data_IF_654298858995
#
_entry.id   IF_654298858995
#
_cell.length_a   1.000
_cell.length_b   1.000
_cell.length_c   1.000
_cell.angle_alpha   90.00
_cell.angle_beta   90.00
_cell.angle_gamma   90.00
#
_symmetry.space_group_name_H-M   'P 1'
#
loop_
_entity.id
_entity.type
_entity.pdbx_description
1 polymer ?
#
# COMPACT_ATOMS: atom_id res chain seq x y z
N UNK A 1 -1.20 -5.01 -11.39
CA UNK A 1 -0.66 -6.26 -11.10
C UNK A 1 0.79 -6.44 -11.30
N UNK A 2 1.12 -7.12 -10.62
CA UNK A 2 2.84 -7.39 -10.68
C UNK A 2 3.54 -8.67 -9.94
N UNK A 3 5.07 -9.07 -9.90
CA UNK A 3 5.44 -10.03 -9.52
C UNK A 3 6.44 -9.34 -8.11
N UNK A 4 6.40 -10.38 -7.35
CA UNK A 4 7.39 -9.66 -6.01
C UNK A 4 8.36 -10.97 -5.83
N UNK A 5 9.62 -10.37 -5.76
CA UNK A 5 10.81 -10.69 -6.12
C UNK A 5 11.42 -11.15 -4.60
N UNK A 6 12.00 -12.26 -4.21
CA UNK A 6 13.35 -11.92 -3.17
C UNK A 6 13.51 -13.52 -2.76
N UNK A 7 13.52 -14.15 -1.14
CA UNK A 7 13.60 -14.98 -0.47
C UNK A 7 13.00 -15.45 -0.21
N UNK A 8 12.99 -16.46 0.25
CA UNK A 8 12.34 -17.57 1.39
C UNK A 8 13.26 -17.96 2.53
N UNK A 9 13.36 -17.35 3.76
CA UNK A 9 14.68 -16.95 4.89
C UNK A 9 14.67 -18.36 5.25
N UNK A 10 13.41 -19.16 5.94
CA UNK A 10 12.65 -19.96 6.72
C UNK A 10 11.51 -20.34 6.36
N UNK A 11 10.76 -21.38 7.38
CA UNK A 11 9.20 -21.21 7.14
C UNK A 11 8.43 -20.33 7.38
N UNK A 12 8.50 -19.19 8.10
CA UNK A 12 7.85 -18.23 8.64
C UNK A 12 7.84 -17.26 8.18
N UNK A 13 9.00 -16.82 7.59
CA UNK A 13 9.68 -15.42 7.17
C UNK A 13 9.50 -15.21 5.69
N UNK A 14 8.81 -14.58 4.93
CA UNK A 14 8.98 -14.32 3.30
C UNK A 14 9.56 -13.06 3.03
N UNK A 15 11.02 -12.35 2.15
CA UNK A 15 11.51 -11.38 2.41
C UNK A 15 10.94 -11.04 0.74
N UNK A 16 10.44 -9.75 0.83
CA UNK A 16 10.40 -9.39 -0.82
C UNK A 16 11.13 -8.22 -0.37
N UNK A 17 11.83 -7.78 -1.90
CA UNK A 17 13.31 -7.62 -2.01
C UNK A 17 12.87 -6.50 -3.00
N UNK A 18 12.11 -7.27 -4.45
CA UNK A 18 12.20 -6.25 -5.32
C UNK A 18 10.43 -6.90 -6.05
N UNK A 19 9.50 -5.73 -6.94
CA UNK A 19 9.29 -5.72 -7.42
C UNK A 19 9.17 -5.15 -9.05
N UNK A 20 8.39 -5.96 -9.94
CA UNK A 20 8.12 -5.68 -10.92
C UNK A 20 6.80 -5.76 -11.59
N UNK A 21 5.98 -4.17 -12.28
CA UNK A 21 4.99 -4.62 -12.54
C UNK A 21 4.72 -5.16 -14.06
N UNK A 22 3.77 -6.29 -14.35
CA UNK A 22 3.05 -7.21 -15.17
C UNK A 22 2.50 -5.91 -16.38
N UNK A 23 2.81 -5.84 -17.73
CA UNK A 23 2.03 -5.40 -18.91
C UNK A 23 0.66 -6.05 -18.68
N UNK A 24 -0.60 -5.01 -18.50
CA UNK A 24 -1.84 -5.60 -18.75
C UNK A 24 -2.27 -5.88 -20.21
N UNK A 25 -3.25 -7.10 -20.38
CA UNK A 25 -3.75 -7.08 -21.39
C UNK A 25 -5.27 -6.94 -20.74
N UNK A 26 -5.98 -5.68 -21.37
CA UNK A 26 -6.98 -5.45 -20.71
C UNK A 26 -8.29 -5.57 -21.31
N UNK A 27 -9.16 -6.89 -20.77
CA UNK A 27 -10.33 -7.46 -20.94
C UNK A 27 -11.21 -7.41 -20.02
N UNK A 28 -11.73 -5.61 -19.78
CA UNK A 28 -12.89 -5.43 -18.40
C UNK A 28 -13.08 -5.99 -17.22
N UNK A 29 -12.96 -7.30 -16.78
CA UNK A 29 -13.33 -8.69 -16.07
C UNK A 29 -12.21 -9.22 -15.75
N UNK A 30 -11.68 -9.64 -16.13
CA UNK A 30 -10.53 -10.63 -16.08
C UNK A 30 -9.05 -10.02 -16.32
N UNK A 31 -8.46 -10.57 -15.14
CA UNK A 31 -6.73 -10.59 -15.19
C UNK A 31 -6.12 -11.70 -15.82
N UNK A 32 -6.42 -11.65 -16.92
CA UNK A 32 -5.57 -12.76 -17.74
C UNK A 32 -3.92 -12.38 -18.06
N UNK A 33 -3.14 -11.88 -17.23
CA UNK A 33 -2.34 -11.41 -17.20
C UNK A 33 -0.47 -12.02 -16.59
N UNK A 34 -0.61 -12.75 -16.46
CA UNK A 34 0.67 -13.82 -16.24
C UNK A 34 0.95 -14.29 -17.45
N UNK A 35 1.65 -13.05 -18.26
CA UNK A 35 2.33 -13.73 -19.59
C UNK A 35 3.35 -14.70 -18.92
N UNK A 36 3.45 -15.90 -19.68
CA UNK A 36 4.99 -16.75 -18.87
C UNK A 36 6.05 -16.19 -19.78
N UNK A 37 5.79 -15.88 -20.77
CA UNK A 37 7.08 -15.10 -22.26
C UNK A 37 8.01 -13.87 -21.40
N UNK A 38 6.99 -13.38 -20.99
CA UNK A 38 7.34 -11.71 -20.17
C UNK A 38 8.55 -12.05 -18.74
N UNK A 39 7.25 -13.11 -18.42
CA UNK A 39 8.14 -13.65 -16.70
C UNK A 39 9.35 -13.94 -16.75
N UNK A 40 9.65 -14.55 -17.99
CA UNK A 40 10.98 -15.82 -18.34
C UNK A 40 12.24 -15.05 -18.67
N UNK A 41 11.75 -14.11 -19.45
CA UNK A 41 12.57 -13.15 -20.09
C UNK A 41 12.93 -11.99 -18.96
N UNK A 42 12.21 -11.34 -18.36
CA UNK A 42 12.68 -10.43 -17.60
C UNK A 42 13.24 -10.93 -15.99
N UNK A 43 12.98 -12.07 -15.84
CA UNK A 43 13.82 -12.82 -14.42
C UNK A 43 15.16 -13.66 -15.36
N UNK A 44 15.21 -13.33 -16.70
CA UNK A 44 17.12 -13.93 -17.27
C UNK A 44 17.72 -12.52 -17.82
N UNK A 45 16.84 -11.52 -17.68
CA UNK A 45 17.58 -10.27 -17.61
C UNK A 45 18.01 -9.85 -15.97
N UNK A 46 16.90 -10.00 -14.75
CA UNK A 46 18.10 -9.96 -13.91
C UNK A 46 18.67 -10.32 -13.07
N UNK A 47 18.78 -12.07 -13.70
CA UNK A 47 19.75 -12.81 -13.52
C UNK A 47 21.06 -12.29 -14.24
N UNK A 48 20.97 -11.81 -15.54
CA UNK A 48 22.21 -11.09 -15.67
C UNK A 48 23.09 -9.71 -15.30
N UNK A 49 22.21 -9.63 -14.31
CA UNK A 49 22.51 -7.81 -13.99
C UNK A 49 22.64 -8.33 -12.29
N UNK A 50 22.86 -9.76 -11.99
CA UNK A 50 23.52 -10.00 -10.96
C UNK A 50 22.23 -10.17 -9.62
N UNK A 51 21.04 -10.11 -10.07
CA UNK A 51 20.03 -10.47 -9.48
C UNK A 51 19.32 -11.79 -9.62
N UNK A 52 19.58 -12.03 -8.31
CA UNK A 52 19.26 -13.86 -8.58
C UNK A 52 17.70 -13.95 -7.97
N UNK A 53 17.06 -13.46 -7.48
CA UNK A 53 16.06 -13.77 -6.95
C UNK A 53 14.76 -14.29 -7.20
N UNK A 54 14.29 -15.16 -7.04
CA UNK A 54 13.03 -15.85 -7.02
C UNK A 54 11.99 -15.45 -6.99
N UNK A 55 10.57 -15.41 -7.56
CA UNK A 55 9.18 -15.28 -7.60
C UNK A 55 8.81 -15.96 -5.92
N UNK A 56 8.40 -14.68 -5.17
CA UNK A 56 8.20 -14.96 -3.72
C UNK A 56 6.90 -14.78 -3.97
N UNK A 57 6.25 -14.29 -4.85
CA UNK A 57 4.78 -14.17 -4.91
C UNK A 57 3.81 -13.00 -5.48
N UNK A 58 3.03 -12.60 -5.76
CA UNK A 58 2.52 -11.39 -6.56
C UNK A 58 1.32 -10.24 -5.93
N UNK A 59 1.25 -9.14 -6.69
CA UNK A 59 0.50 -8.20 -5.98
C UNK A 59 0.01 -7.57 -6.67
N UNK A 60 -1.49 -6.86 -6.35
CA UNK A 60 -2.20 -6.23 -7.64
C UNK A 60 -2.89 -4.97 -6.59
N UNK A 61 -3.72 -3.98 -7.20
CA UNK A 61 -4.11 -2.83 -6.20
C UNK A 61 -6.00 -2.83 -6.71
N UNK A 62 -6.02 -2.63 -4.97
CA UNK A 62 -8.11 -2.20 -5.27
C UNK A 62 -7.94 -0.91 -4.90
N UNK A 63 -8.12 -0.24 -6.22
CA UNK A 63 -8.80 1.69 -5.70
C UNK A 63 -9.75 1.64 -5.13
N UNK A 64 -9.66 1.76 -4.29
CA UNK A 64 -11.04 2.65 -2.85
C UNK A 64 -11.71 1.72 -2.86
N UNK A 65 -11.22 0.44 -2.57
CA UNK A 65 -12.08 -0.71 -1.94
C UNK A 65 -11.68 -1.64 -1.13
N UNK A 66 -10.36 -0.83 -0.97
CA UNK A 66 -9.77 -1.55 0.57
C UNK A 66 -9.33 -2.85 0.46
N UNK A 67 -8.26 -3.62 1.31
CA UNK A 67 -7.68 -4.75 1.14
C UNK A 67 -8.33 -5.92 1.28
N UNK A 68 -8.76 -6.73 0.54
CA UNK A 68 -9.61 -7.96 0.35
C UNK A 68 -9.26 -8.78 -0.87
N UNK A 69 -9.59 -10.35 -1.30
CA UNK A 69 -9.58 -10.55 -2.25
C UNK A 69 -10.99 -11.21 -3.27
N UNK A 70 -11.05 -11.00 -4.08
CA UNK A 70 -12.15 -11.35 -4.81
C UNK A 70 -12.26 -12.96 -5.18
N UNK A 71 -12.97 -13.20 -5.69
CA UNK A 71 -13.35 -15.04 -6.12
C UNK A 71 -11.99 -14.96 -7.12
N UNK A 72 -12.01 -14.26 -8.56
CA UNK A 72 -10.63 -14.04 -9.14
C UNK A 72 -10.12 -14.07 -9.01
N UNK A 73 -9.18 -13.37 -7.71
CA UNK A 73 -8.45 -13.06 -6.93
C UNK A 73 -7.81 -14.47 -6.51
N UNK A 74 -8.81 -15.08 -5.63
CA UNK A 74 -8.37 -16.33 -4.97
C UNK A 74 -8.03 -17.61 -5.83
N UNK A 75 -8.64 -17.57 -7.12
CA UNK A 75 -8.52 -18.50 -8.26
C UNK A 75 -7.10 -18.08 -8.62
N UNK A 76 -6.69 -17.02 -9.01
CA UNK A 76 -5.44 -16.58 -9.54
C UNK A 76 -4.30 -16.87 -8.47
N UNK A 77 -4.42 -16.49 -6.66
CA UNK A 77 -3.89 -17.24 -5.88
C UNK A 77 -3.42 -18.67 -5.95
N UNK A 78 -4.21 -19.29 -6.05
CA UNK A 78 -4.46 -21.00 -6.01
C UNK A 78 -3.49 -21.39 -7.32
N UNK A 79 -3.67 -20.39 -8.51
CA UNK A 79 -2.40 -21.13 -9.26
C UNK A 79 -1.43 -20.87 -8.92
N UNK A 80 -0.86 -19.70 -8.15
CA UNK A 80 0.33 -19.09 -7.78
C UNK A 80 1.00 -20.35 -6.26
N UNK A 81 0.11 -20.59 -5.92
CA UNK A 81 -0.11 -21.68 -4.52
C UNK A 81 0.36 -23.12 -5.07
N UNK A 82 0.51 -23.68 -6.36
CA UNK A 82 0.59 -24.89 -7.26
C UNK A 82 1.58 -24.83 -7.43
N UNK A 83 2.19 -23.74 -8.31
CA UNK A 83 3.93 -23.42 -8.53
C UNK A 83 4.61 -23.47 -6.81
N UNK A 84 3.90 -22.23 -6.44
CA UNK A 84 4.82 -22.02 -4.99
C UNK A 84 3.82 -21.94 -3.75
N UNK A 85 4.25 -23.25 -3.02
CA UNK A 85 3.19 -23.57 -1.87
C UNK A 85 3.20 -22.20 -0.82
N UNK A 86 4.34 -21.57 -1.04
CA UNK A 86 4.34 -20.18 0.12
C UNK A 86 4.55 -18.53 -0.70
N UNK A 87 3.83 -18.84 -2.13
CA UNK A 87 3.35 -17.25 -2.41
C UNK A 87 2.32 -16.46 -1.94
N UNK A 88 2.73 -15.30 -2.05
CA UNK A 88 1.97 -14.69 -0.96
C UNK A 88 1.18 -13.50 -1.76
N UNK A 89 -0.18 -13.54 -1.58
CA UNK A 89 -0.83 -12.35 -2.40
C UNK A 89 -1.15 -10.99 -1.36
N UNK A 90 -0.10 -9.74 -1.87
CA UNK A 90 -0.16 -8.37 -1.31
C UNK A 90 -1.30 -7.63 -2.15
N UNK A 91 -2.03 -6.72 -1.46
CA UNK A 91 -3.44 -5.70 -2.04
C UNK A 91 -2.94 -4.56 -0.89
N UNK A 92 -2.80 -3.70 -2.53
CA UNK A 92 -2.39 -2.33 -2.12
C UNK A 92 -3.36 -1.35 -2.59
N UNK A 93 -4.33 -0.54 -1.21
CA UNK A 93 -5.43 0.57 -2.01
C UNK A 93 -4.32 2.11 -1.93
N UNK A 94 -4.20 2.23 -3.10
CA UNK A 94 -3.50 3.50 -3.05
C UNK A 94 -4.27 4.55 -3.07
N UNK A 95 -6.04 4.52 -3.03
CA UNK A 95 -6.40 5.98 -3.14
C UNK A 95 -7.32 6.11 -1.46
N UNK A 96 -6.88 5.01 -0.61
CA UNK A 96 -7.35 4.71 0.59
C UNK A 96 -6.29 5.33 1.50
N UNK A 97 -4.81 4.90 0.68
CA UNK A 97 -3.50 5.33 1.25
C UNK A 97 -2.92 6.48 1.19
N UNK A 98 -2.94 6.77 2.73
CA UNK A 98 -2.66 8.60 2.91
C UNK A 98 -1.44 8.74 3.73
N UNK A 99 -0.98 9.92 3.74
CA UNK A 99 0.29 10.21 4.68
C UNK A 99 0.50 10.01 5.69
N UNK A 100 0.73 9.01 6.35
CA UNK A 100 0.99 8.30 7.70
C UNK A 100 0.37 6.65 8.41
N UNK A 101 -0.86 6.50 6.59
CA UNK A 101 -1.14 5.40 6.65
C UNK A 101 -1.37 5.04 5.60
N UNK A 102 -0.28 3.68 4.95
CA UNK A 102 -0.19 3.30 3.86
C UNK A 102 -1.51 2.07 4.41
N UNK A 103 -2.61 1.75 3.71
CA UNK A 103 -3.40 0.34 2.87
C UNK A 103 -2.80 -0.61 2.21
N UNK A 104 -2.27 -1.30 3.07
CA UNK A 104 -1.46 -2.40 2.09
C UNK A 104 -1.98 -3.60 3.06
N UNK A 105 -2.30 -5.31 2.61
CA UNK A 105 -2.22 -6.45 3.88
C UNK A 105 -1.96 -7.46 2.73
N UNK A 106 -1.20 -8.14 3.56
CA UNK A 106 -0.96 -9.50 2.74
C UNK A 106 -1.83 -11.11 3.04
N UNK A 107 -2.16 -11.62 2.12
CA UNK A 107 -3.05 -12.56 2.21
C UNK A 107 -2.83 -13.84 1.53
N UNK A 108 -2.91 -15.29 1.88
CA UNK A 108 -2.75 -16.30 1.89
C UNK A 108 -3.56 -17.05 1.78
N UNK A 109 -3.95 -18.04 0.64
CA UNK A 109 -5.25 -18.92 0.23
C UNK A 109 -5.72 -20.10 1.72
N UNK A 110 -6.69 -20.35 1.80
CA UNK A 110 -6.86 -21.55 2.89
C UNK A 110 -7.37 -23.06 1.71
N UNK A 111 -6.74 -23.97 2.20
CA UNK A 111 -7.02 -25.29 1.59
C UNK A 111 -8.50 -25.82 1.77
N UNK A 112 -9.71 -25.44 1.43
CA UNK A 112 -10.89 -25.84 1.73
C UNK A 112 -11.10 -27.05 2.25
N UNK A 113 -9.93 -28.10 2.27
CA UNK A 113 -9.44 -29.83 2.41
C UNK A 113 -9.72 -29.31 4.13
N UNK A 114 -8.33 -28.55 4.64
CA UNK A 114 -8.26 -28.68 5.79
C UNK A 114 -9.10 -27.70 6.69
N UNK A 115 -10.30 -26.93 6.12
CA UNK A 115 -11.45 -26.42 6.65
C UNK A 115 -12.14 -27.49 7.00
N UNK A 116 -12.67 -28.76 6.17
CA UNK A 116 -13.10 -29.49 6.44
C UNK A 116 -13.06 -30.15 7.52
N UNK A 117 -11.74 -30.56 7.56
CA UNK A 117 -11.35 -31.32 8.75
C UNK A 117 -11.08 -30.58 10.62
N UNK A 118 -12.16 -29.24 9.84
CA UNK A 118 -11.72 -28.34 11.29
C UNK A 118 -10.26 -28.01 11.86
N UNK A 119 -9.23 -28.56 11.45
CA UNK A 119 -7.95 -27.76 11.34
C UNK A 119 -7.60 -26.73 11.06
N UNK A 120 -6.68 -25.50 12.55
CA UNK A 120 -6.48 -24.28 12.33
C UNK A 120 -5.97 -24.06 10.68
N UNK A 121 -5.47 -23.49 9.72
CA UNK A 121 -5.10 -23.71 8.75
C UNK A 121 -3.42 -22.44 8.55
N UNK A 122 -3.88 -21.76 10.06
CA UNK A 122 -2.74 -20.97 10.42
C UNK A 122 -1.64 -22.03 11.56
N UNK A 123 -0.71 -21.68 11.26
CA UNK A 123 0.56 -22.20 12.18
C UNK A 123 0.48 -21.36 13.50
N UNK A 124 -0.28 -21.39 14.43
CA UNK A 124 -0.48 -20.91 15.43
C UNK A 124 1.02 -20.21 16.48
N UNK A 125 1.93 -19.17 15.69
CA UNK A 125 3.04 -18.46 16.03
C UNK A 125 2.15 -17.54 16.80
N UNK A 126 3.79 -17.09 17.92
CA UNK A 126 3.14 -16.51 18.66
C UNK A 126 2.86 -14.83 18.02
N UNK A 127 2.18 -14.80 16.89
CA UNK A 127 2.41 -13.25 16.19
C UNK A 127 1.06 -13.22 15.94
N UNK A 128 0.23 -13.52 16.56
CA UNK A 128 -1.22 -13.34 16.18
C UNK A 128 -1.72 -12.68 17.07
N UNK A 129 -1.10 -11.43 17.89
CA UNK A 129 -1.06 -10.29 18.88
C UNK A 129 -0.75 -8.81 17.70
N UNK A 130 -0.22 -9.04 16.58
CA UNK A 130 0.28 -8.01 15.78
C UNK A 130 -0.70 -7.99 14.63
N UNK A 131 -2.20 -9.04 14.46
CA UNK A 131 -2.87 -9.07 13.42
C UNK A 131 -3.55 -7.45 13.55
N UNK A 132 -4.04 -6.48 12.07
CA UNK A 132 -4.80 -5.34 12.72
C UNK A 132 -6.37 -5.77 12.54
N UNK A 133 -7.09 -5.09 13.33
CA UNK A 133 -8.51 -5.62 13.12
C UNK A 133 -8.80 -5.71 11.86
N UNK A 134 -9.71 -6.67 11.07
CA UNK A 134 -9.77 -7.05 9.72
C UNK A 134 -10.99 -5.92 9.54
N UNK A 135 -11.28 -5.18 8.09
CA UNK A 135 -12.15 -4.50 7.87
C UNK A 135 -13.32 -5.25 7.45
N UNK A 136 -14.82 -4.60 8.25
CA UNK A 136 -15.89 -5.60 7.67
C UNK A 136 -16.13 -5.88 6.73
N UNK A 137 -15.71 -5.11 5.57
CA UNK A 137 -15.70 -5.87 4.04
C UNK A 137 -14.73 -6.47 3.80
N UNK A 138 -13.54 -6.88 4.16
CA UNK A 138 -12.95 -8.50 4.17
C UNK A 138 -13.44 -9.38 4.64
N UNK A 139 -13.93 -9.00 5.80
CA UNK A 139 -14.62 -10.29 6.76
C UNK A 139 -15.91 -10.92 5.88
N UNK A 140 -16.98 -10.11 4.87
CA UNK A 140 -17.66 -10.23 4.03
C UNK A 140 -17.21 -10.86 3.01
N UNK A 141 -16.21 -10.38 2.32
CA UNK A 141 -15.49 -11.21 1.18
C UNK A 141 -14.60 -12.56 1.71
N UNK A 142 -14.61 -13.18 2.69
CA UNK A 142 -14.54 -14.15 3.30
C UNK A 142 -13.18 -14.30 3.91
N UNK A 143 -12.81 -13.33 4.22
CA UNK A 143 -11.39 -13.52 5.39
C UNK A 143 -11.83 -14.46 6.41
N UNK A 144 -10.77 -15.19 7.03
CA UNK A 144 -10.63 -16.68 7.54
C UNK A 144 -11.55 -17.82 7.12
N UNK A 145 -12.47 -17.33 5.62
CA UNK A 145 -12.59 -18.77 5.09
C UNK A 145 -11.94 -19.39 4.29
N UNK A 146 -12.23 -17.80 3.13
CA UNK A 146 -10.90 -18.73 1.57
C UNK A 146 -9.60 -18.01 1.80
N UNK A 147 -9.38 -17.24 2.99
CA UNK A 147 -7.89 -16.66 2.86
C UNK A 147 -7.85 -16.42 4.21
N UNK A 148 -6.28 -16.10 4.73
CA UNK A 148 -5.68 -15.58 6.15
C UNK A 148 -5.20 -14.47 5.78
N UNK A 149 -4.92 -13.31 6.45
CA UNK A 149 -4.16 -12.10 6.66
C UNK A 149 -2.92 -12.28 7.22
N UNK A 150 -2.17 -11.76 6.57
CA UNK A 150 -0.39 -12.02 7.09
C UNK A 150 -0.13 -10.54 7.59
N UNK A 151 0.68 -10.80 8.75
CA UNK A 151 1.41 -9.16 9.03
C UNK A 151 2.44 -8.66 8.46
N UNK A 152 2.60 -7.85 7.86
CA UNK A 152 3.53 -6.96 7.10
C UNK A 152 4.59 -6.36 8.51
N UNK A 153 5.71 -7.12 8.26
CA UNK A 153 6.89 -6.27 8.66
C UNK A 153 7.68 -5.31 7.66
N UNK A 154 7.92 -3.79 7.93
CA UNK A 154 9.23 -2.80 6.83
C UNK A 154 10.56 -2.97 7.72
N UNK A 155 11.47 -3.56 6.69
CA UNK A 155 12.66 -3.47 6.98
C UNK A 155 13.10 -2.10 6.43
N UNK A 156 13.93 -1.46 7.01
CA UNK A 156 14.22 0.10 6.85
C UNK A 156 15.91 -0.35 7.11
N UNK A 157 17.15 0.11 5.92
CA UNK A 157 18.12 0.35 6.10
C UNK A 157 18.56 2.10 6.64
N UNK A 158 19.48 1.61 7.72
CA UNK A 158 19.86 3.53 7.74
C UNK A 158 20.68 4.28 6.94
N UNK A 159 21.20 3.26 5.44
CA UNK A 159 21.66 4.31 4.53
C UNK A 159 20.33 4.40 3.56
N UNK A 160 18.76 3.71 3.59
CA UNK A 160 18.12 4.52 2.56
C UNK A 160 17.33 5.13 3.34
N UNK A 161 17.00 4.62 4.54
CA UNK A 161 16.83 6.21 5.59
C UNK A 161 17.12 7.45 5.67
N UNK A 162 18.60 7.51 5.55
CA UNK A 162 19.89 8.44 5.15
C UNK A 162 19.60 9.29 3.98
N UNK A 163 19.32 8.71 2.89
CA UNK A 163 19.13 8.91 1.67
C UNK A 163 17.89 9.37 1.41
N UNK A 164 16.82 8.86 1.70
CA UNK A 164 15.44 9.18 2.22
C UNK A 164 14.85 10.36 2.52
N UNK A 165 15.67 10.45 3.52
CA UNK A 165 15.55 11.88 4.35
C UNK A 165 16.47 13.09 4.01
N UNK A 166 17.40 13.17 2.81
CA UNK A 166 18.20 13.96 2.26
C UNK A 166 17.24 14.43 1.13
N UNK A 167 16.10 13.66 0.68
CA UNK A 167 15.64 14.22 -0.71
C UNK A 167 14.31 15.17 -0.03
N UNK A 168 14.24 15.01 1.04
CA UNK A 168 12.94 15.83 1.66
C UNK A 168 13.63 17.10 2.63
N UNK A 169 15.00 17.18 2.69
CA UNK A 169 15.68 18.48 3.18
C UNK A 169 15.40 19.59 1.95
N UNK A 170 15.17 20.51 2.60
CA UNK A 170 15.52 22.10 1.62
C UNK A 170 16.39 22.17 0.68
N UNK A 171 16.77 22.66 -0.43
CA UNK A 171 18.04 23.44 -0.54
C UNK A 171 18.29 24.80 0.39
N UNK A 172 20.05 24.39 0.35
CA UNK A 172 20.06 25.35 1.01
C UNK A 172 20.14 26.48 -0.05
N UNK A 173 20.26 26.17 -0.60
CA UNK A 173 19.56 28.04 -1.97
C UNK A 173 18.79 28.46 -1.50
N UNK A 174 17.31 27.77 -0.82
CA UNK A 174 16.07 28.45 -0.48
C UNK A 174 16.34 28.87 0.80
N UNK A 175 17.42 28.70 1.67
CA UNK A 175 17.32 29.45 2.43
C UNK A 175 18.48 31.05 2.36
N UNK A 176 19.08 30.97 1.34
CA UNK A 176 19.82 31.86 1.06
C UNK A 176 18.92 32.64 0.29
N UNK A 177 17.88 32.27 -0.90
CA UNK A 177 17.07 32.85 -1.21
C UNK A 177 16.19 34.30 -0.55
N UNK A 178 16.59 34.95 -0.46
CA UNK A 178 16.29 36.13 0.09
C UNK A 178 14.95 36.39 -0.88
N UNK A 179 13.35 36.75 -0.74
CA UNK A 179 12.34 36.69 -1.50
C UNK A 179 12.58 38.58 -1.59
N UNK A 180 12.38 38.64 -2.87
CA UNK A 180 12.44 40.75 -3.25
C UNK A 180 11.43 41.24 -1.93
N UNK A 181 12.11 42.45 -1.16
CA UNK A 181 11.25 42.66 -0.06
C UNK A 181 10.41 43.80 -0.70
N UNK A 182 10.35 44.08 -1.94
CA UNK A 182 8.55 44.51 -2.63
C UNK A 182 7.65 43.69 -2.36
N UNK A 183 8.02 42.17 -3.87
CA UNK A 183 7.08 41.33 -3.28
C UNK A 183 6.21 41.11 -2.24
N UNK A 184 7.75 41.14 -1.18
CA UNK A 184 7.29 40.14 0.76
C UNK A 184 6.21 41.66 0.75
N UNK A 185 6.52 42.96 0.41
CA UNK A 185 5.52 44.05 1.22
C UNK A 185 4.25 43.93 0.29
N UNK A 186 4.59 43.42 -0.09
CA UNK A 186 2.82 43.03 -1.57
C UNK A 186 2.32 42.24 -1.10
N UNK A 187 2.50 41.00 -0.85
CA UNK A 187 1.91 39.70 -0.33
C UNK A 187 1.98 40.21 1.51
N UNK A 188 1.96 40.91 2.13
CA UNK A 188 2.06 41.70 3.54
C UNK A 188 1.13 42.45 3.72
N UNK A 189 0.81 43.20 2.29
CA UNK A 189 -0.70 44.45 2.26
C UNK A 189 -1.95 43.51 1.85
N UNK A 190 -1.65 42.39 1.35
CA UNK A 190 -3.05 41.92 0.65
C UNK A 190 -3.40 41.05 1.46
N UNK A 191 -2.81 40.17 2.75
CA UNK A 191 -2.99 39.35 3.64
C UNK A 191 -3.66 39.80 4.89
N UNK A 192 -3.20 40.81 5.15
CA UNK A 192 -3.55 41.78 6.63
C UNK A 192 -5.04 42.58 5.93
N UNK A 193 -4.73 43.26 4.44
CA UNK A 193 -6.32 43.39 3.89
C UNK A 193 -7.26 42.44 3.49
N UNK A 194 -6.90 41.22 3.26
CA UNK A 194 -7.97 39.52 3.28
C UNK A 194 -8.44 39.55 4.93
N UNK A 195 -7.27 39.43 6.07
CA UNK A 195 -7.47 39.62 7.26
C UNK A 195 -8.41 40.18 7.87
N UNK A 196 -8.22 41.50 7.76
CA UNK A 196 -9.50 42.78 8.09
C UNK A 196 -10.92 42.45 7.24
N UNK A 197 -10.43 42.17 6.52
CA UNK A 197 -12.41 41.89 5.52
C UNK A 197 -12.81 40.41 6.28
N UNK A 198 -11.77 39.18 6.55
CA UNK A 198 -12.65 38.68 7.29
C UNK A 198 -12.83 38.82 8.57
N UNK A 199 -12.22 39.66 9.67
CA UNK A 199 -12.32 39.83 11.03
C UNK A 199 -13.58 40.47 11.05
N UNK A 200 -13.98 41.98 9.73
CA UNK A 200 -15.18 42.28 9.45
C UNK A 200 -16.81 41.43 9.64
N UNK A 201 -16.18 40.32 8.71
CA UNK A 201 -17.32 39.00 8.31
C UNK A 201 -17.69 38.46 9.70
N UNK A 202 -16.62 37.87 10.38
CA UNK A 202 -16.34 37.60 11.35
C UNK A 202 -17.60 38.06 12.73
N UNK A 203 -17.60 39.03 12.99
CA UNK A 203 -17.52 39.82 13.98
C UNK A 203 -19.16 40.15 13.82
N UNK A 204 -19.93 40.46 12.24
CA UNK A 204 -20.46 40.36 11.75
C UNK A 204 -21.77 39.31 12.04
N UNK A 205 -20.81 37.94 12.05
CA UNK A 205 -21.40 36.26 11.78
C UNK A 205 -21.86 36.21 13.58
N UNK A 206 -21.20 36.87 14.07
CA UNK A 206 -21.74 37.09 15.57
C UNK A 206 -22.60 38.08 16.18
N UNK A 207 -22.66 38.99 16.02
CA UNK A 207 -23.98 39.96 16.03
C UNK A 207 -25.31 39.54 15.09
N UNK A 208 -25.38 38.70 14.72
CA UNK A 208 -26.31 37.97 13.63
C UNK A 208 -26.70 36.62 14.47
N UNK A 209 -25.97 36.03 15.20
CA UNK A 209 -25.95 35.31 15.88
C UNK A 209 -26.39 34.82 17.47
N UNK A 210 -26.08 36.25 17.95
CA UNK A 210 -26.61 37.05 19.36
C UNK A 210 -27.94 37.39 19.50
N UNK A 211 -28.45 37.45 18.22
CA UNK A 211 -30.09 38.21 17.81
C UNK A 211 -30.46 37.52 17.12
N UNK A 212 -29.90 35.95 16.81
CA UNK A 212 -30.85 34.88 16.52
C UNK A 212 -31.21 33.72 17.93
N UNK A 213 -30.47 33.95 18.84
CA UNK A 213 -30.49 33.30 19.76
C UNK A 213 -31.65 33.91 20.79
N UNK A 214 -31.82 35.12 20.52
CA UNK A 214 -32.64 36.06 21.72
C UNK A 214 -34.60 35.92 20.77
#
# INVERSE_FOLDING_TARGET
MGLMLGEFVDEYTVNVIDVFAMPQSGTGVSVEAVDPVFQAKMLDMLKQTGRPEMVVGWYHSHPGFGCWLSGVDVNTQQSFEALSDRAVAVVVDPIQSVKGKVVIDAFRTINPQTMALNQEPRQTTSNLGHLQKPSIQALIHGLNRHYYSIPIAYRTHDLEQKMLLNLNKQSWMDSLAVQSYTCCSEKNKESMLLMLKLAKLYKKALEDEEKNDR
#
